data_IF_140238037188
#
_entry.id   IF_140238037188
#
_cell.length_a   1.000
_cell.length_b   1.000
_cell.length_c   1.000
_cell.angle_alpha   90.00
_cell.angle_beta   90.00
_cell.angle_gamma   90.00
#
_symmetry.space_group_name_H-M   'P 1'
#
loop_
_entity.id
_entity.type
_entity.pdbx_description
1 polymer ?
#
# COMPACT_ATOMS: atom_id res chain seq x y z
N UNK A 1 -0.34 15.59 7.43
CA UNK A 1 -1.41 14.93 6.99
C UNK A 1 -1.00 14.10 5.81
N UNK A 2 -0.98 13.15 5.39
CA UNK A 2 -1.31 12.29 4.51
C UNK A 2 -2.45 12.17 3.25
N UNK A 3 -2.56 12.62 2.53
CA UNK A 3 -3.77 12.16 1.96
C UNK A 3 -4.54 10.93 1.88
N UNK A 4 -4.10 10.05 2.21
CA UNK A 4 -4.95 8.68 2.43
C UNK A 4 -5.72 9.24 3.94
N UNK A 5 -4.79 9.29 4.88
CA UNK A 5 -5.28 9.82 6.51
C UNK A 5 -6.32 10.77 6.21
N UNK A 6 -5.87 12.04 5.62
CA UNK A 6 -7.30 12.94 5.32
C UNK A 6 -8.59 12.77 4.58
N UNK A 7 -8.71 11.90 3.54
CA UNK A 7 -10.09 11.08 3.15
C UNK A 7 -10.54 10.18 4.40
N UNK A 8 -9.75 9.41 4.85
CA UNK A 8 -10.62 8.66 5.45
C UNK A 8 -11.27 9.54 6.84
N UNK A 9 -10.24 10.38 7.58
CA UNK A 9 -11.11 11.60 8.52
C UNK A 9 -12.14 12.18 7.97
N UNK A 10 -11.69 12.69 6.92
CA UNK A 10 -13.15 13.49 6.03
C UNK A 10 -14.51 11.93 6.42
N UNK A 11 -14.36 11.38 5.59
CA UNK A 11 -15.00 10.08 5.39
C UNK A 11 -16.00 9.80 6.61
N UNK A 12 -15.25 9.65 7.80
CA UNK A 12 -15.84 9.67 9.40
C UNK A 12 -16.40 10.79 9.36
N UNK A 13 -16.30 11.95 9.49
CA UNK A 13 -17.22 13.23 9.66
C UNK A 13 -17.95 13.42 9.00
N UNK A 14 -18.03 13.28 7.55
CA UNK A 14 -19.28 13.29 6.75
C UNK A 14 -20.69 12.02 6.75
N UNK A 15 -20.13 11.11 7.42
CA UNK A 15 -21.15 10.02 8.00
C UNK A 15 -21.42 10.36 9.45
N UNK A 16 -20.72 10.88 10.17
CA UNK A 16 -21.14 11.71 11.46
C UNK A 16 -22.22 12.85 11.23
N UNK A 17 -22.10 13.48 10.31
CA UNK A 17 -22.84 14.37 9.76
C UNK A 17 -24.30 13.48 9.04
N UNK A 18 -24.30 12.71 9.35
CA UNK A 18 -25.20 11.40 8.82
C UNK A 18 -25.78 11.23 6.79
N UNK A 19 -24.33 11.46 6.35
CA UNK A 19 -24.73 10.81 4.83
C UNK A 19 -24.18 9.75 4.71
N UNK A 20 -25.05 9.13 4.08
CA UNK A 20 -25.34 7.59 3.59
C UNK A 20 -23.64 7.21 3.05
N UNK A 21 -23.23 6.02 3.25
CA UNK A 21 -21.75 5.00 2.45
C UNK A 21 -22.40 6.06 0.97
N UNK A 22 -22.91 5.70 0.20
CA UNK A 22 -22.70 5.89 -1.08
C UNK A 22 -23.03 7.43 -1.65
N UNK A 23 -23.18 8.55 -0.42
CA UNK A 23 -23.11 9.51 -0.79
C UNK A 23 -21.33 10.30 -0.61
N UNK A 24 -21.10 9.47 0.64
CA UNK A 24 -19.38 9.74 1.16
C UNK A 24 -18.71 9.23 0.25
N UNK A 25 -18.99 7.84 -0.87
CA UNK A 25 -17.92 6.98 -1.60
C UNK A 25 -17.79 7.97 -3.19
N UNK A 26 -19.11 8.64 -3.15
CA UNK A 26 -19.07 9.41 -4.29
C UNK A 26 -18.64 10.63 -4.48
N UNK A 27 -18.90 11.34 -2.81
CA UNK A 27 -17.79 12.83 -3.10
C UNK A 27 -16.24 12.36 -2.79
N UNK A 28 -15.79 11.44 -2.26
CA UNK A 28 -14.09 10.86 -2.29
C UNK A 28 -13.54 10.01 -3.32
N UNK A 29 -14.53 9.61 -3.83
CA UNK A 29 -13.75 8.79 -5.21
C UNK A 29 -13.34 7.51 -4.93
N UNK A 30 -14.40 7.09 -3.87
CA UNK A 30 -13.55 5.57 -3.63
C UNK A 30 -14.99 4.64 -3.74
N UNK A 31 -14.74 3.37 -3.28
CA UNK A 31 -15.73 2.23 -3.06
C UNK A 31 -16.68 2.50 -1.86
N UNK A 32 -17.85 2.44 -1.78
CA UNK A 32 -18.68 2.06 -1.20
C UNK A 32 -18.42 0.73 0.24
N UNK A 33 -17.74 0.04 -0.14
CA UNK A 33 -17.02 -0.96 0.60
C UNK A 33 -15.72 -0.28 1.20
N UNK A 34 -14.92 0.41 0.82
CA UNK A 34 -14.34 1.11 1.72
C UNK A 34 -14.44 2.08 2.75
N UNK A 35 -15.94 3.00 2.15
CA UNK A 35 -16.34 3.79 3.08
C UNK A 35 -16.85 2.56 4.50
N UNK A 36 -17.47 1.58 4.48
CA UNK A 36 -17.56 0.73 4.86
C UNK A 36 -17.03 0.27 5.90
N UNK A 37 -15.76 -0.36 5.68
CA UNK A 37 -14.95 -0.99 6.07
C UNK A 37 -14.06 -0.07 6.87
N UNK A 38 -13.96 1.70 6.54
CA UNK A 38 -13.26 2.80 7.76
C UNK A 38 -14.57 3.08 8.90
N UNK A 39 -15.62 2.92 8.09
CA UNK A 39 -16.71 2.97 9.79
C UNK A 39 -16.57 1.42 10.44
N UNK A 40 -16.79 0.39 9.82
CA UNK A 40 -16.23 -0.93 10.67
C UNK A 40 -14.86 -0.80 11.71
N UNK A 41 -13.76 -0.36 11.00
CA UNK A 41 -12.39 -0.40 11.52
C UNK A 41 -12.60 1.01 12.40
N UNK A 42 -13.31 1.94 12.25
CA UNK A 42 -13.14 2.69 13.12
C UNK A 42 -14.09 2.05 14.28
N UNK A 43 -15.11 1.73 14.56
CA UNK A 43 -15.96 1.16 15.68
C UNK A 43 -14.82 -0.19 16.41
N UNK A 44 -13.62 -0.62 16.00
CA UNK A 44 -12.65 -1.69 16.79
C UNK A 44 -10.95 -0.73 16.90
N UNK A 45 -11.01 0.39 16.46
CA UNK A 45 -9.72 0.71 16.41
C UNK A 45 -9.67 2.21 16.84
N UNK A 46 -10.73 2.75 16.78
CA UNK A 46 -11.16 4.04 17.29
C UNK A 46 -10.32 5.33 16.12
N UNK A 47 -9.99 6.16 15.85
CA UNK A 47 -8.71 7.11 15.69
C UNK A 47 -7.46 6.68 14.82
N UNK A 48 -7.00 5.72 15.45
CA UNK A 48 -5.82 4.86 15.56
C UNK A 48 -6.29 4.11 13.21
N UNK A 49 -7.47 4.09 13.27
CA UNK A 49 -7.63 3.29 11.73
C UNK A 49 -6.96 4.44 11.05
N UNK A 50 -7.13 5.86 10.84
CA UNK A 50 -7.18 6.50 10.11
C UNK A 50 -5.68 6.85 9.67
N UNK A 51 -4.37 6.34 10.36
CA UNK A 51 -2.74 5.41 10.29
C UNK A 51 -3.03 4.54 9.06
N UNK A 52 -1.94 4.23 8.16
CA UNK A 52 -1.83 3.23 7.70
C UNK A 52 -0.87 2.17 8.43
N UNK A 53 -1.10 0.83 8.92
CA UNK A 53 -0.43 -0.36 9.57
C UNK A 53 1.13 -0.29 8.77
N UNK A 54 1.83 -0.85 9.39
CA UNK A 54 3.39 -0.93 9.08
C UNK A 54 3.11 -2.23 8.05
N UNK A 55 3.86 -1.51 6.86
CA UNK A 55 3.73 -2.46 5.54
C UNK A 55 4.65 -3.48 5.90
N UNK A 56 4.76 -4.84 6.44
CA UNK A 56 5.47 -5.47 6.32
C UNK A 56 5.63 -5.73 5.29
N UNK A 57 6.82 -5.75 4.40
CA UNK A 57 6.95 -6.16 2.86
C UNK A 57 7.61 -7.46 2.51
N UNK A 58 7.79 -8.00 1.69
CA UNK A 58 8.46 -9.31 1.72
C UNK A 58 9.79 -9.19 2.19
N UNK A 59 10.12 -9.96 3.16
CA UNK A 59 10.73 -10.26 3.90
C UNK A 59 12.37 -10.05 2.92
N UNK A 60 13.20 -9.29 2.93
CA UNK A 60 14.90 -9.92 2.54
C UNK A 60 14.90 -11.10 2.36
N UNK A 61 14.94 -11.70 1.70
CA UNK A 61 14.96 -13.47 1.17
C UNK A 61 16.75 -13.40 0.70
N UNK A 62 17.48 -12.31 -0.24
CA UNK A 62 18.95 -12.42 -0.13
C UNK A 62 19.64 -11.67 0.72
N UNK A 63 20.71 -12.38 1.09
CA UNK A 63 21.91 -11.95 2.06
C UNK A 63 22.87 -10.99 1.32
N UNK A 64 23.62 -10.15 1.85
CA UNK A 64 24.18 -9.00 1.45
C UNK A 64 25.27 -9.59 0.26
N UNK A 65 25.69 -10.56 0.39
CA UNK A 65 26.80 -11.13 -0.64
C UNK A 65 26.19 -11.65 -1.68
N UNK A 66 24.94 -12.11 -1.60
CA UNK A 66 23.90 -12.39 -2.90
C UNK A 66 23.75 -11.59 -3.65
N UNK A 67 23.17 -10.62 -2.96
CA UNK A 67 22.80 -9.02 -3.60
C UNK A 67 24.10 -8.78 -4.30
N UNK A 68 25.03 -8.52 -3.64
CA UNK A 68 26.46 -8.10 -4.50
C UNK A 68 26.81 -8.76 -5.57
N UNK A 69 26.93 -10.39 -5.42
CA UNK A 69 27.02 -11.09 -6.76
C UNK A 69 25.87 -10.95 -7.79
N UNK A 70 24.45 -10.66 -7.56
CA UNK A 70 23.26 -10.05 -8.74
C UNK A 70 23.78 -8.78 -9.24
N UNK A 71 24.46 -7.68 -8.50
CA UNK A 71 24.71 -6.78 -8.35
C UNK A 71 26.00 -6.87 -9.80
N UNK A 72 27.00 -7.43 -9.66
CA UNK A 72 28.53 -7.66 -10.08
C UNK A 72 27.93 -7.87 -11.64
N UNK A 73 26.73 -9.01 -11.37
CA UNK A 73 26.23 -9.76 -12.70
C UNK A 73 25.49 -9.08 -13.72
N UNK A 74 24.54 -8.03 -13.31
CA UNK A 74 23.89 -7.05 -13.65
C UNK A 74 24.59 -5.76 -14.03
N UNK A 75 26.21 -5.56 -13.77
CA UNK A 75 26.63 -4.75 -14.57
C UNK A 75 27.79 -4.86 -14.75
N UNK A 76 27.96 -6.17 -15.46
CA UNK A 76 28.74 -7.43 -16.38
C UNK A 76 28.39 -7.64 -17.68
N UNK A 77 29.71 -7.64 -18.75
CA UNK A 77 29.09 -7.74 -19.75
C UNK A 77 28.58 -9.28 -20.17
N UNK A 78 27.35 -9.44 -21.56
CA UNK A 78 26.75 -10.83 -21.24
C UNK A 78 28.09 -11.31 -22.23
N UNK A 79 27.88 -13.11 -22.31
CA UNK A 79 28.37 -14.00 -22.31
C UNK A 79 28.39 -13.79 -23.71
N UNK A 80 29.25 -13.80 -24.89
CA UNK A 80 29.16 -14.24 -26.51
C UNK A 80 28.46 -15.08 -26.93
N UNK A 81 27.16 -14.21 -27.44
CA UNK A 81 26.10 -15.12 -27.91
C UNK A 81 25.08 -14.97 -27.09
N UNK A 82 24.55 -14.10 -26.02
CA UNK A 82 23.45 -14.26 -25.27
C UNK A 82 23.00 -12.67 -25.52
N UNK A 83 21.97 -12.26 -25.65
CA UNK A 83 21.44 -11.08 -25.72
C UNK A 83 20.78 -10.80 -24.22
N UNK A 84 20.61 -11.60 -23.15
CA UNK A 84 19.99 -11.46 -21.75
C UNK A 84 21.16 -12.61 -21.04
N UNK A 85 20.73 -12.39 -19.77
CA UNK A 85 21.46 -13.29 -18.74
C UNK A 85 19.88 -14.13 -18.08
N UNK A 86 20.56 -15.44 -18.27
CA UNK A 86 20.05 -16.64 -17.57
C UNK A 86 20.09 -17.14 -16.13
N UNK A 87 19.59 -16.88 -15.39
CA UNK A 87 19.53 -17.38 -14.07
C UNK A 87 19.56 -19.14 -13.65
N UNK A 88 20.67 -19.76 -13.30
CA UNK A 88 19.89 -21.71 -13.17
C UNK A 88 20.71 -21.63 -11.51
#
# INVERSE_FOLDING_TARGET
MKAREYKRATGLLEMDRGKTLKAVSQTLGVSENTVRSWRERYGQEGLQMLHDKPRSGRPVELEGEQRAKITALACSEAPMGHERWTFR
#
